data_IF_341086589712
#
_entry.id   IF_341086589712
#
_cell.length_a   1.000
_cell.length_b   1.000
_cell.length_c   1.000
_cell.angle_alpha   90.00
_cell.angle_beta   90.00
_cell.angle_gamma   90.00
#
_symmetry.space_group_name_H-M   'P 1'
#
loop_
_entity.id
_entity.type
_entity.pdbx_description
1 polymer ?
#
# COMPACT_ATOMS: atom_id res chain seq x y z
N UNK A 1 24.82 29.53 5.20
CA UNK A 1 24.12 29.17 4.29
C UNK A 1 22.97 28.65 4.29
N UNK A 2 21.79 29.37 3.73
CA UNK A 2 20.78 28.95 4.60
C UNK A 2 20.42 27.84 3.02
N UNK A 3 20.59 26.31 3.41
CA UNK A 3 20.31 25.38 2.20
C UNK A 3 18.70 25.34 2.21
N UNK A 4 18.07 25.72 1.13
CA UNK A 4 16.95 26.01 0.88
C UNK A 4 16.56 24.65 0.00
N UNK A 5 15.89 23.90 0.60
CA UNK A 5 15.98 22.39 0.63
C UNK A 5 13.93 22.40 -0.92
N UNK A 6 14.81 21.83 -1.81
CA UNK A 6 13.35 22.05 -2.55
C UNK A 6 12.49 20.48 -2.70
N UNK A 7 11.37 21.19 -1.69
CA UNK A 7 10.52 19.52 -1.22
C UNK A 7 10.44 18.78 -2.28
N UNK A 8 9.73 19.93 -2.82
CA UNK A 8 8.41 19.37 -4.22
C UNK A 8 9.30 18.47 -5.25
N UNK A 9 10.69 19.32 -5.64
CA UNK A 9 11.71 18.46 -6.46
C UNK A 9 11.80 17.22 -5.88
N UNK A 10 12.03 17.01 -4.00
CA UNK A 10 12.94 15.65 -3.86
C UNK A 10 11.50 14.72 -3.88
N UNK A 11 9.97 15.23 -3.52
CA UNK A 11 9.48 14.17 -3.85
C UNK A 11 9.32 13.72 -5.14
N UNK A 12 9.33 14.53 -6.37
CA UNK A 12 8.84 14.06 -7.61
C UNK A 12 9.75 13.46 -7.87
N UNK A 13 11.32 13.37 -7.53
CA UNK A 13 12.29 12.43 -7.72
C UNK A 13 12.29 11.05 -6.77
N UNK A 14 11.42 11.07 -5.89
CA UNK A 14 11.70 9.96 -5.47
C UNK A 14 10.41 9.04 -6.03
N UNK A 15 9.41 9.43 -6.35
CA UNK A 15 8.17 9.18 -7.31
C UNK A 15 9.11 8.52 -8.45
N UNK A 16 9.51 9.36 -9.33
CA UNK A 16 10.27 9.20 -10.61
C UNK A 16 11.77 7.85 -10.26
N UNK A 17 12.23 7.90 -9.26
CA UNK A 17 13.29 6.41 -8.91
C UNK A 17 12.41 5.22 -8.89
N UNK A 18 11.37 5.48 -7.66
CA UNK A 18 10.85 4.18 -7.23
C UNK A 18 10.11 3.69 -8.33
N UNK A 19 9.49 4.43 -9.57
CA UNK A 19 8.97 3.72 -11.01
C UNK A 19 10.22 3.31 -11.93
N UNK A 20 11.69 4.02 -11.94
CA UNK A 20 12.16 3.48 -12.73
C UNK A 20 12.52 2.28 -12.13
N UNK A 21 13.16 2.29 -10.47
CA UNK A 21 13.45 0.87 -9.86
C UNK A 21 12.41 -0.31 -9.93
N UNK A 22 11.00 0.18 -10.15
CA UNK A 22 9.71 -0.81 -10.22
C UNK A 22 9.98 -1.59 -11.73
N UNK A 23 9.93 -0.73 -12.90
CA UNK A 23 10.52 -1.31 -14.03
C UNK A 23 11.56 -2.00 -14.61
N UNK A 24 12.76 -1.31 -13.83
CA UNK A 24 13.62 -2.22 -13.72
C UNK A 24 13.73 -3.60 -13.52
N UNK A 25 13.30 -3.64 -11.79
CA UNK A 25 13.11 -4.72 -11.46
C UNK A 25 12.39 -5.93 -12.02
N UNK A 26 11.09 -5.48 -12.68
CA UNK A 26 10.58 -6.28 -13.79
C UNK A 26 10.55 -6.55 -14.60
N UNK A 27 11.34 -5.72 -15.51
CA UNK A 27 11.77 -5.86 -16.68
C UNK A 27 12.56 -6.77 -17.32
N UNK A 28 13.03 -7.51 -17.22
CA UNK A 28 13.92 -8.69 -17.14
C UNK A 28 13.08 -10.06 -16.71
N UNK A 29 12.40 -9.94 -15.90
CA UNK A 29 11.56 -11.28 -15.56
C UNK A 29 10.17 -11.61 -16.78
N UNK A 30 9.77 -10.11 -17.35
CA UNK A 30 8.89 -10.30 -18.44
C UNK A 30 9.40 -11.29 -20.03
N UNK A 31 10.95 -10.82 -20.02
CA UNK A 31 11.24 -11.80 -21.09
C UNK A 31 11.80 -13.33 -20.74
N UNK A 32 11.63 -13.97 -19.63
CA UNK A 32 11.55 -15.05 -18.59
C UNK A 32 10.48 -15.94 -18.69
N UNK A 33 9.39 -15.10 -18.97
CA UNK A 33 8.41 -15.72 -18.62
C UNK A 33 7.55 -16.94 -19.29
N UNK A 34 8.61 -18.01 -20.75
CA UNK A 34 8.52 -19.27 -20.33
C UNK A 34 8.60 -20.63 -19.71
N UNK A 35 9.25 -19.74 -18.30
CA UNK A 35 9.98 -20.84 -17.50
C UNK A 35 9.24 -21.05 -16.04
N UNK A 36 8.40 -20.08 -15.88
CA UNK A 36 7.98 -19.99 -14.31
C UNK A 36 6.39 -20.19 -14.37
N UNK A 37 6.37 -21.38 -13.94
CA UNK A 37 4.49 -21.93 -13.09
C UNK A 37 4.16 -20.68 -12.20
N UNK A 38 5.40 -19.65 -11.44
CA UNK A 38 5.34 -19.06 -10.23
C UNK A 38 5.54 -17.85 -10.66
N UNK A 39 4.83 -16.92 -10.46
CA UNK A 39 5.03 -15.16 -10.86
C UNK A 39 6.71 -14.98 -10.86
N UNK A 40 6.68 -13.84 -11.12
CA UNK A 40 7.75 -13.29 -11.65
C UNK A 40 9.02 -12.66 -10.62
N UNK A 41 9.74 -13.40 -10.45
CA UNK A 41 10.50 -12.38 -8.77
C UNK A 41 10.95 -11.97 -9.51
N UNK A 42 11.38 -10.32 -8.76
CA UNK A 42 12.10 -8.89 -9.20
C UNK A 42 13.51 -9.63 -8.98
N UNK A 43 14.05 -8.61 -10.13
CA UNK A 43 15.67 -8.72 -10.70
C UNK A 43 16.34 -7.99 -9.58
N UNK A 44 17.10 -8.57 -9.03
CA UNK A 44 18.18 -7.52 -8.22
C UNK A 44 19.42 -7.37 -8.62
N UNK A 45 19.58 -7.11 -9.28
CA UNK A 45 21.40 -6.25 -10.32
C UNK A 45 21.61 -5.15 -9.47
N UNK A 46 23.19 -4.86 -9.43
CA UNK A 46 23.63 -3.73 -8.74
C UNK A 46 22.76 -2.57 -9.35
N UNK A 47 22.56 -2.05 -9.97
CA UNK A 47 22.09 -1.00 -10.70
C UNK A 47 20.58 -0.82 -10.11
N UNK A 48 19.65 -1.43 -9.70
CA UNK A 48 18.31 -2.06 -9.31
C UNK A 48 18.90 -1.22 -7.66
N UNK A 49 19.24 -2.20 -7.00
CA UNK A 49 20.07 -2.07 -5.58
C UNK A 49 20.37 -0.69 -5.35
N UNK A 50 21.05 -0.03 -6.35
CA UNK A 50 21.61 1.28 -6.36
C UNK A 50 20.55 2.33 -6.60
N UNK A 51 19.27 2.46 -7.09
CA UNK A 51 18.20 2.71 -7.44
C UNK A 51 17.11 2.48 -6.22
N UNK A 52 17.35 1.63 -5.63
CA UNK A 52 16.05 0.90 -4.75
C UNK A 52 16.94 2.31 -3.09
N UNK A 53 18.23 1.84 -3.04
CA UNK A 53 18.51 2.31 -2.21
C UNK A 53 18.82 3.52 -2.09
N UNK A 54 18.69 4.81 -3.00
CA UNK A 54 19.03 6.20 -3.90
C UNK A 54 17.56 6.16 -2.96
N UNK A 55 16.28 5.95 -3.28
CA UNK A 55 14.74 6.46 -3.21
C UNK A 55 14.66 6.33 -1.91
N UNK A 56 14.82 5.07 -1.73
CA UNK A 56 14.58 5.02 -0.03
C UNK A 56 15.68 5.75 0.94
N UNK A 57 16.77 6.12 0.70
CA UNK A 57 17.67 7.45 1.64
C UNK A 57 16.48 8.91 1.48
N UNK A 58 16.56 8.79 0.35
CA UNK A 58 15.65 10.29 0.18
C UNK A 58 14.13 10.12 0.73
N UNK A 59 13.53 9.08 0.76
CA UNK A 59 11.91 9.14 1.57
C UNK A 59 12.75 9.31 3.33
N UNK A 60 13.93 8.62 3.78
CA UNK A 60 14.25 8.90 4.97
C UNK A 60 14.53 10.08 5.09
N UNK A 61 15.80 11.05 4.91
CA UNK A 61 15.80 12.10 4.96
C UNK A 61 14.98 12.96 4.68
N UNK A 62 14.18 12.86 3.70
CA UNK A 62 13.25 14.06 3.88
C UNK A 62 12.54 13.58 4.79
N UNK A 63 11.64 12.98 4.89
CA UNK A 63 10.77 12.32 6.62
C UNK A 63 11.48 12.67 7.48
N UNK A 64 12.98 12.45 8.11
CA UNK A 64 13.30 12.99 9.05
C UNK A 64 13.59 14.77 9.32
N UNK A 65 13.96 15.17 8.12
CA UNK A 65 13.73 16.93 7.80
C UNK A 65 12.19 17.31 8.38
N UNK A 66 11.84 16.29 7.88
CA UNK A 66 9.99 17.10 8.24
C UNK A 66 9.48 16.85 9.30
N UNK A 67 9.96 15.72 9.91
CA UNK A 67 9.76 15.40 11.90
C UNK A 67 10.37 16.07 12.39
N UNK A 68 11.54 16.92 11.90
CA UNK A 68 12.43 18.12 12.99
C UNK A 68 11.58 19.40 12.65
N UNK A 69 10.97 19.56 11.35
CA UNK A 69 10.47 21.02 10.80
C UNK A 69 9.13 20.69 11.88
N UNK A 70 8.27 19.54 11.27
CA UNK A 70 6.67 19.75 12.05
C UNK A 70 6.66 19.82 13.74
N UNK A 71 8.30 19.12 14.65
CA UNK A 71 8.04 19.41 15.68
C UNK A 71 8.19 21.06 16.28
N UNK A 72 9.24 21.75 15.51
CA UNK A 72 10.03 22.97 15.45
C UNK A 72 8.69 23.64 15.55
N UNK A 73 7.43 23.59 14.59
CA UNK A 73 6.48 24.22 14.08
C UNK A 73 4.89 23.93 15.01
N UNK A 74 5.53 23.18 16.29
CA UNK A 74 4.64 22.93 17.18
C UNK A 74 3.33 22.09 16.40
N UNK A 75 3.54 21.36 15.42
CA UNK A 75 2.51 21.01 14.42
C UNK A 75 1.89 19.22 14.70
N UNK A 76 3.18 19.03 15.59
CA UNK A 76 3.03 17.57 16.47
C UNK A 76 2.99 17.96 18.16
N UNK A 77 1.82 16.85 18.57
CA UNK A 77 1.93 17.29 20.29
C UNK A 77 3.31 16.42 20.80
N UNK A 78 3.68 17.28 21.93
CA UNK A 78 4.83 16.42 22.35
C UNK A 78 4.44 14.95 22.90
N UNK A 79 3.46 14.49 23.29
CA UNK A 79 3.12 13.23 23.52
C UNK A 79 3.39 12.07 22.28
N UNK A 80 2.82 12.74 21.01
CA UNK A 80 3.14 12.07 19.71
C UNK A 80 4.23 11.97 19.27
N UNK A 81 5.05 12.89 19.43
CA UNK A 81 6.30 12.73 19.50
C UNK A 81 7.29 12.15 19.87
N UNK A 82 7.35 11.94 21.27
CA UNK A 82 7.82 11.29 21.96
C UNK A 82 6.81 9.58 21.63
N UNK A 83 5.88 9.38 21.75
CA UNK A 83 5.88 7.74 20.97
C UNK A 83 5.89 7.37 19.66
N UNK A 84 6.05 8.57 18.85
CA UNK A 84 6.97 8.35 17.36
C UNK A 84 8.65 8.00 17.58
N UNK A 85 9.17 8.54 19.16
CA UNK A 85 10.66 7.96 19.37
C UNK A 85 10.72 6.77 19.80
N UNK A 86 9.62 6.54 20.67
CA UNK A 86 9.59 5.15 21.25
C UNK A 86 9.29 4.28 20.26
N UNK A 87 8.71 4.25 18.98
CA UNK A 87 8.19 3.19 17.85
C UNK A 87 9.46 3.51 16.79
N UNK A 88 9.90 4.59 16.53
CA UNK A 88 11.63 4.48 15.96
C UNK A 88 12.39 3.65 16.82
N UNK A 89 12.70 3.89 17.98
CA UNK A 89 13.95 3.27 18.54
C UNK A 89 13.88 1.87 19.31
N UNK A 90 12.26 1.36 19.37
CA UNK A 90 11.99 0.27 19.18
C UNK A 90 12.17 -0.78 18.17
N UNK A 91 11.99 -0.21 16.87
CA UNK A 91 11.77 -0.71 16.00
C UNK A 91 13.54 -1.18 15.80
N UNK A 92 14.32 -0.10 15.70
CA UNK A 92 15.77 0.01 15.72
C UNK A 92 16.68 -1.08 16.62
N UNK A 93 16.34 -1.02 18.21
CA UNK A 93 16.47 -2.33 18.80
C UNK A 93 16.04 -3.77 18.41
N UNK A 94 14.92 -3.68 18.33
CA UNK A 94 14.44 -5.09 17.81
C UNK A 94 14.85 -6.07 16.20
N UNK A 95 15.40 -4.68 15.69
CA UNK A 95 16.18 -5.55 14.67
C UNK A 95 17.64 -5.72 14.88
N UNK A 96 18.04 -4.83 16.04
CA UNK A 96 19.35 -4.91 16.14
C UNK A 96 19.48 -6.47 17.10
N UNK A 97 18.60 -6.25 18.25
CA UNK A 97 18.87 -7.35 19.65
C UNK A 97 18.13 -8.65 18.68
N UNK A 98 17.10 -8.87 18.48
CA UNK A 98 16.39 -9.58 18.63
C UNK A 98 15.98 -10.84 16.72
N UNK A 99 16.73 -9.55 16.01
CA UNK A 99 16.66 -9.91 14.47
C UNK A 99 18.15 -10.44 14.27
N UNK A 100 19.22 -9.48 15.32
CA UNK A 100 20.69 -10.00 14.85
C UNK A 100 21.11 -9.39 13.41
N UNK A 101 20.43 -8.78 13.36
CA UNK A 101 20.86 -7.72 11.81
C UNK A 101 21.80 -6.82 12.07
N UNK A 102 22.89 -7.07 11.90
CA UNK A 102 24.12 -5.88 12.10
C UNK A 102 25.12 -5.57 11.00
N UNK A 103 24.50 -6.63 9.45
CA UNK A 103 24.93 -6.43 8.58
C UNK A 103 24.24 -4.88 8.20
N UNK A 104 24.68 -4.01 7.31
CA UNK A 104 24.14 -2.63 6.23
C UNK A 104 23.03 -3.07 5.11
N UNK A 105 23.93 -4.32 4.69
CA UNK A 105 23.77 -4.68 3.53
C UNK A 105 22.38 -5.71 3.29
N UNK A 106 22.62 -6.39 4.40
CA UNK A 106 21.64 -7.21 4.58
C UNK A 106 20.08 -6.03 4.95
N UNK A 107 20.27 -5.15 6.16
CA UNK A 107 19.61 -4.35 5.77
C UNK A 107 18.86 -3.49 5.13
N UNK A 108 19.43 -3.22 4.06
CA UNK A 108 18.83 -2.44 3.07
C UNK A 108 18.30 -2.96 1.77
N UNK A 109 19.21 -4.18 1.49
CA UNK A 109 19.04 -4.86 0.40
C UNK A 109 17.72 -6.43 0.57
N UNK A 110 18.01 -6.80 1.65
CA UNK A 110 17.19 -8.35 1.85
C UNK A 110 15.66 -7.70 1.02
N UNK A 111 15.43 -8.80 0.51
CA UNK A 111 14.14 -8.95 0.21
C UNK A 111 13.17 -8.64 1.33
N UNK A 112 11.93 -8.05 1.19
CA UNK A 112 10.90 -7.42 2.17
C UNK A 112 11.34 -6.17 3.22
N UNK A 113 13.31 -5.95 3.19
CA UNK A 113 13.60 -5.17 3.92
C UNK A 113 12.95 -4.51 5.53
N UNK A 114 14.21 -5.34 6.19
CA UNK A 114 13.81 -4.71 7.47
C UNK A 114 13.79 -3.20 8.13
N UNK A 115 13.73 -2.55 7.00
CA UNK A 115 13.44 -1.22 7.22
C UNK A 115 12.32 -0.51 7.15
N UNK A 116 10.94 -1.33 6.40
CA UNK A 116 10.03 -1.19 6.42
C UNK A 116 9.50 0.09 7.68
N UNK A 117 9.65 -0.41 8.75
CA UNK A 117 8.93 1.25 9.91
C UNK A 117 9.43 1.74 9.92
N UNK A 118 10.76 1.99 9.45
CA UNK A 118 11.80 3.34 9.04
C UNK A 118 10.99 4.10 8.03
N UNK A 119 10.32 3.66 7.08
CA UNK A 119 9.83 4.50 5.61
C UNK A 119 8.91 4.90 6.57
N UNK A 120 8.07 4.32 7.08
CA UNK A 120 7.16 5.35 8.12
C UNK A 120 7.22 6.95 8.44
N UNK A 121 8.48 6.85 8.11
CA UNK A 121 8.83 8.48 8.32
C UNK A 121 8.45 9.55 7.21
N UNK A 122 7.80 8.51 5.57
CA UNK A 122 7.07 9.28 5.27
C UNK A 122 5.59 10.14 5.16
N UNK A 123 5.20 9.80 6.56
CA UNK A 123 4.34 9.94 7.75
C UNK A 123 4.13 11.93 7.47
N UNK A 124 5.70 12.22 7.70
CA UNK A 124 5.76 13.75 7.99
C UNK A 124 5.98 14.59 7.07
N UNK A 125 6.41 13.61 5.85
CA UNK A 125 6.32 14.22 4.40
C UNK A 125 4.84 14.78 4.31
N UNK A 126 3.47 13.77 4.41
CA UNK A 126 2.35 13.73 4.25
C UNK A 126 1.99 14.90 4.81
N UNK A 127 2.05 15.81 6.15
CA UNK A 127 2.26 16.99 6.97
C UNK A 127 2.77 17.93 6.40
N UNK A 128 3.41 18.30 5.37
CA UNK A 128 4.01 18.91 5.21
C UNK A 128 3.06 19.56 3.75
N UNK A 129 2.76 21.43 4.34
CA UNK A 129 1.98 22.02 3.25
C UNK A 129 2.48 22.32 2.18
N UNK A 130 3.87 22.46 2.28
CA UNK A 130 4.40 22.81 0.71
C UNK A 130 4.21 22.11 -0.98
N UNK A 131 4.08 20.81 -0.17
CA UNK A 131 4.00 19.47 -1.16
C UNK A 131 2.31 19.14 -0.82
N UNK A 132 1.41 19.91 -0.19
CA UNK A 132 0.36 19.15 -0.28
C UNK A 132 -0.54 19.36 -1.58
N UNK A 133 -0.44 20.56 -2.52
CA UNK A 133 -1.08 20.29 -3.96
C UNK A 133 -0.74 19.67 -4.67
N UNK A 134 0.79 19.39 -4.96
CA UNK A 134 1.82 18.63 -5.75
C UNK A 134 1.72 16.96 -5.70
N UNK A 135 0.98 16.39 -3.95
CA UNK A 135 1.62 15.14 -3.60
C UNK A 135 0.28 14.18 -5.03
N UNK A 136 -1.66 14.78 -4.68
CA UNK A 136 -2.27 13.91 -5.54
C UNK A 136 -2.17 14.23 -6.92
N UNK A 137 -1.38 15.55 -7.61
CA UNK A 137 -1.08 15.13 -8.70
C UNK A 137 -0.04 14.51 -8.97
N UNK A 138 1.04 14.16 -8.53
CA UNK A 138 2.13 13.15 -8.84
C UNK A 138 1.41 11.98 -8.67
N UNK A 139 0.67 11.43 -7.47
CA UNK A 139 0.29 10.39 -7.34
C UNK A 139 -1.27 10.31 -8.61
N UNK A 140 -1.81 11.07 -9.13
CA UNK A 140 -3.04 10.67 -9.87
C UNK A 140 -2.23 10.10 -11.29
N UNK A 141 -0.72 11.14 -11.66
CA UNK A 141 0.22 10.32 -12.80
C UNK A 141 0.64 9.29 -13.14
N UNK A 142 1.23 9.12 -11.61
CA UNK A 142 1.74 7.70 -11.42
C UNK A 142 1.22 6.37 -11.38
N UNK A 143 -0.52 6.92 -10.13
CA UNK A 143 -1.34 6.20 -10.67
C UNK A 143 -1.91 5.40 -11.94
N UNK A 144 -1.84 6.03 -12.80
CA UNK A 144 -2.08 5.85 -13.98
C UNK A 144 -1.21 5.01 -14.54
N UNK A 145 -0.09 5.97 -14.55
CA UNK A 145 1.36 5.07 -14.82
C UNK A 145 1.65 3.13 -14.46
N UNK A 146 0.95 3.54 -13.24
CA UNK A 146 1.21 1.52 -12.80
C UNK A 146 0.25 0.99 -13.09
N UNK A 147 -1.24 1.32 -13.12
CA UNK A 147 -2.59 1.14 -13.76
C UNK A 147 -2.22 0.17 -15.34
N UNK A 148 -1.63 1.63 -16.08
CA UNK A 148 -1.47 0.75 -17.57
C UNK A 148 0.18 -0.30 -17.62
N UNK A 149 1.15 0.03 -16.91
CA UNK A 149 2.21 -1.06 -16.38
C UNK A 149 1.42 -2.39 -16.15
N UNK A 150 0.59 -2.44 -15.52
CA UNK A 150 -0.20 -3.70 -14.93
C UNK A 150 -0.47 -4.48 -16.51
N UNK A 151 -1.65 -3.18 -16.93
CA UNK A 151 -2.33 -3.97 -18.18
C UNK A 151 -0.81 -4.49 -19.71
N UNK A 152 0.29 -3.85 -19.46
CA UNK A 152 0.83 -4.31 -20.55
C UNK A 152 1.95 -5.36 -19.53
N UNK A 153 2.02 -5.32 -18.73
CA UNK A 153 2.39 -6.75 -18.05
C UNK A 153 1.21 -8.07 -18.38
N UNK A 154 0.21 -7.60 -18.52
CA UNK A 154 -0.66 -8.23 -18.45
C UNK A 154 -0.71 -9.08 -20.21
N UNK A 155 -0.49 -8.08 -21.17
CA UNK A 155 -0.75 -8.22 -22.79
C UNK A 155 0.42 -9.10 -22.72
N UNK A 156 1.79 -8.76 -22.76
CA UNK A 156 3.11 -9.58 -22.84
C UNK A 156 2.66 -10.91 -22.03
N UNK A 157 1.81 -11.12 -20.55
CA UNK A 157 1.85 -12.32 -20.34
C UNK A 157 1.31 -13.44 -21.07
N UNK A 158 -0.13 -12.99 -21.85
CA UNK A 158 -1.00 -13.31 -22.79
C UNK A 158 -0.10 -14.11 -24.17
N UNK A 159 0.21 -12.73 -24.49
CA UNK A 159 1.00 -13.04 -25.71
C UNK A 159 2.09 -14.50 -25.41
N UNK A 160 3.13 -14.46 -24.70
CA UNK A 160 4.48 -14.80 -23.96
C UNK A 160 3.54 -16.62 -24.07
N UNK A 161 2.37 -16.93 -23.25
CA UNK A 161 1.71 -17.90 -22.36
C UNK A 161 0.67 -18.46 -23.23
N UNK A 162 0.33 -18.15 -24.12
CA UNK A 162 -1.01 -18.73 -24.21
C UNK A 162 -2.30 -18.73 -23.44
N UNK A 163 -2.09 -17.25 -22.71
CA UNK A 163 -2.99 -17.15 -21.35
C UNK A 163 -4.25 -17.60 -21.49
N UNK A 164 -4.98 -18.48 -20.87
CA UNK A 164 -6.36 -18.78 -20.29
C UNK A 164 -6.63 -18.04 -19.39
N UNK A 165 -7.81 -17.31 -19.55
CA UNK A 165 -8.47 -16.26 -18.18
C UNK A 165 -9.09 -17.64 -17.46
N UNK A 166 -8.08 -17.61 -15.95
CA UNK A 166 -8.53 -18.64 -15.31
C UNK A 166 -6.85 -19.21 -14.27
N UNK A 167 -5.72 -18.57 -14.87
CA UNK A 167 -4.76 -18.96 -14.38
C UNK A 167 -4.61 -17.35 -12.67
N UNK A 168 -4.00 -17.79 -11.83
CA UNK A 168 -4.32 -17.02 -10.77
C UNK A 168 -3.17 -16.30 -10.64
N UNK A 169 -3.12 -14.98 -11.54
CA UNK A 169 -1.80 -13.96 -10.82
C UNK A 169 -1.47 -13.66 -9.39
N UNK A 170 -1.05 -14.89 -8.71
CA UNK A 170 -0.67 -14.35 -7.19
C UNK A 170 0.27 -13.72 -6.56
N UNK A 171 1.45 -13.90 -7.10
CA UNK A 171 2.50 -12.62 -7.37
C UNK A 171 2.63 -12.27 -8.30
N UNK A 172 3.82 -11.23 -8.18
CA UNK A 172 4.41 -11.12 -9.51
C UNK A 172 4.21 -9.22 -10.45
N UNK A 173 4.91 -9.22 -11.24
CA UNK A 173 4.86 -7.67 -11.77
C UNK A 173 3.21 -7.11 -12.01
N UNK A 174 2.36 -7.78 -12.14
CA UNK A 174 1.22 -7.46 -12.53
C UNK A 174 0.48 -6.78 -11.22
N UNK A 175 0.69 -7.77 -10.39
CA UNK A 175 0.13 -7.39 -9.30
C UNK A 175 0.59 -6.44 -8.22
N UNK A 176 1.96 -6.61 -8.34
CA UNK A 176 2.45 -5.27 -7.67
C UNK A 176 2.85 -3.77 -8.15
N UNK A 177 2.03 -3.89 -9.48
CA UNK A 177 1.96 -2.53 -10.29
C UNK A 177 0.28 -2.15 -9.74
N UNK A 178 -0.57 -3.36 -10.34
CA UNK A 178 -1.35 -2.73 -8.96
C UNK A 178 -1.63 -2.24 -8.23
N UNK A 179 -1.11 -2.90 -7.05
CA UNK A 179 -1.48 -2.38 -5.76
C UNK A 179 -0.72 -0.74 -5.83
N UNK A 180 0.61 -0.14 -6.17
CA UNK A 180 1.26 0.78 -6.19
C UNK A 180 0.18 1.77 -7.17
N UNK A 181 -0.73 1.66 -8.19
CA UNK A 181 -1.41 1.95 -8.87
C UNK A 181 -2.28 2.18 -8.29
N UNK A 182 -3.50 1.17 -7.22
CA UNK A 182 -4.47 1.25 -6.85
C UNK A 182 -4.39 2.43 -5.25
N UNK A 183 -3.30 1.96 -4.81
CA UNK A 183 -3.18 2.79 -3.48
C UNK A 183 -2.83 4.40 -3.89
N UNK A 184 -2.08 4.79 -4.96
CA UNK A 184 -1.91 5.77 -5.28
C UNK A 184 -2.97 6.92 -5.54
N UNK A 185 -3.82 6.04 -6.38
CA UNK A 185 -5.26 6.22 -7.34
C UNK A 185 -6.23 6.24 -5.53
N UNK A 186 -6.33 6.19 -4.52
CA UNK A 186 -6.91 6.26 -3.47
C UNK A 186 -6.57 7.63 -2.70
N UNK A 187 -4.96 7.68 -2.79
CA UNK A 187 -4.85 9.01 -1.84
C UNK A 187 -5.09 9.90 -3.04
N UNK A 188 -4.88 9.93 -4.19
CA UNK A 188 -5.34 10.93 -5.21
C UNK A 188 -6.75 12.01 -4.67
N UNK A 189 -7.59 10.83 -5.02
CA UNK A 189 -9.29 10.66 -4.80
C UNK A 189 -9.59 11.33 -3.36
N UNK A 190 -9.23 10.96 -2.64
CA UNK A 190 -9.41 11.34 -1.13
C UNK A 190 -8.52 12.77 -0.65
N UNK A 191 -7.29 13.34 -1.52
CA UNK A 191 -6.92 14.61 -1.18
C UNK A 191 -7.36 15.42 -2.09
N UNK A 192 -8.04 15.55 -3.11
CA UNK A 192 -9.01 15.94 -4.37
C UNK A 192 -10.34 16.10 -3.78
N UNK A 193 -10.55 17.88 -3.74
CA UNK A 193 -11.54 18.54 -3.48
C UNK A 193 -12.46 18.77 -4.88
N UNK A 194 -11.69 19.22 -5.69
CA UNK A 194 -11.82 19.88 -7.06
C UNK A 194 -12.42 18.49 -8.10
N UNK A 195 -12.81 17.60 -8.38
CA UNK A 195 -13.34 16.69 -9.66
C UNK A 195 -13.10 17.44 -10.99
N UNK A 196 -12.48 18.90 -10.98
CA UNK A 196 -12.80 19.03 -12.62
C UNK A 196 -12.35 18.44 -13.54
N UNK A 197 -11.44 17.58 -13.67
CA UNK A 197 -10.98 16.81 -14.25
C UNK A 197 -11.69 15.31 -14.10
N UNK A 198 -13.35 15.50 -14.92
CA UNK A 198 -14.32 13.99 -14.78
C UNK A 198 -13.47 13.11 -15.51
N UNK A 199 -12.89 13.16 -16.45
CA UNK A 199 -12.66 12.42 -17.71
C UNK A 199 -10.96 11.08 -17.08
N UNK A 200 -10.42 11.68 -16.41
CA UNK A 200 -9.48 10.93 -15.61
C UNK A 200 -9.95 10.18 -14.85
N UNK A 201 -11.03 10.19 -14.31
CA UNK A 201 -11.74 9.42 -13.32
C UNK A 201 -12.65 8.24 -13.66
N UNK A 202 -13.30 8.77 -14.87
CA UNK A 202 -13.71 7.94 -15.64
C UNK A 202 -12.84 6.66 -16.52
N UNK A 203 -11.53 7.00 -16.32
CA UNK A 203 -10.49 6.10 -16.93
C UNK A 203 -10.02 5.18 -15.97
N UNK A 204 -9.76 6.05 -15.22
CA UNK A 204 -8.86 4.97 -14.36
C UNK A 204 -9.42 4.28 -13.12
N UNK A 205 -10.91 4.81 -12.35
CA UNK A 205 -11.82 3.70 -12.00
C UNK A 205 -11.98 2.70 -12.64
N UNK A 206 -12.73 2.86 -13.86
CA UNK A 206 -12.94 1.20 -14.64
C UNK A 206 -11.71 0.33 -15.00
N UNK A 207 -10.47 0.79 -15.44
CA UNK A 207 -9.16 0.37 -15.65
C UNK A 207 -8.90 0.06 -14.16
N UNK A 208 -9.34 0.63 -13.01
CA UNK A 208 -8.80 -0.43 -11.65
C UNK A 208 -9.60 -1.63 -11.63
N UNK A 209 -10.94 -1.21 -11.61
CA UNK A 209 -11.99 -2.35 -11.53
C UNK A 209 -11.18 -3.63 -12.65
N UNK A 210 -10.99 -3.52 -13.99
CA UNK A 210 -10.50 -4.49 -14.67
C UNK A 210 -8.93 -5.22 -14.26
N UNK A 211 -8.60 -4.44 -13.66
CA UNK A 211 -7.27 -4.92 -13.22
C UNK A 211 -7.30 -5.92 -12.23
N UNK A 212 -8.42 -5.05 -11.10
CA UNK A 212 -8.62 -6.19 -10.18
C UNK A 212 -9.51 -7.52 -10.30
N UNK A 213 -10.21 -7.31 -11.47
CA UNK A 213 -10.63 -9.16 -12.04
C UNK A 213 -9.00 -9.60 -12.83
N UNK A 214 -8.58 -9.18 -13.32
CA UNK A 214 -7.41 -9.76 -13.75
C UNK A 214 -6.47 -10.08 -12.77
N UNK A 215 -6.63 -9.65 -11.74
CA UNK A 215 -5.89 -10.43 -10.59
C UNK A 215 -6.34 -11.27 -9.94
N UNK A 216 -7.35 -12.03 -9.88
CA UNK A 216 -8.34 -13.26 -9.39
C UNK A 216 -8.46 -12.28 -8.34
N UNK A 217 -8.61 -11.31 -7.69
CA UNK A 217 -8.46 -11.47 -6.11
C UNK A 217 -10.03 -10.75 -5.74
N UNK A 218 -11.07 -11.24 -5.11
CA UNK A 218 -12.18 -11.39 -4.51
C UNK A 218 -12.04 -9.84 -3.68
N UNK A 219 -11.05 -9.60 -2.80
CA UNK A 219 -10.66 -8.60 -1.94
C UNK A 219 -10.34 -7.40 -2.51
N UNK A 220 -9.40 -7.21 -3.95
CA UNK A 220 -9.55 -5.90 -4.50
C UNK A 220 -10.50 -5.98 -5.15
N UNK A 221 -11.38 -6.39 -6.36
CA UNK A 221 -12.60 -5.90 -6.11
C UNK A 221 -13.40 -5.62 -5.45
N UNK A 222 -13.91 -6.01 -4.50
CA UNK A 222 -14.47 -5.21 -3.20
C UNK A 222 -13.74 -3.77 -2.70
N UNK A 223 -12.27 -3.66 -2.52
CA UNK A 223 -11.59 -2.46 -2.63
C UNK A 223 -12.44 -0.91 -3.91
N UNK A 224 -12.41 -2.43 -4.63
CA UNK A 224 -12.18 -1.34 -6.18
C UNK A 224 -13.64 -0.63 -6.48
N UNK A 225 -14.98 -1.75 -6.35
CA UNK A 225 -16.47 -1.12 -5.79
C UNK A 225 -16.24 -0.55 -4.74
N UNK A 226 -15.81 -0.31 -3.59
CA UNK A 226 -15.65 0.83 -2.59
C UNK A 226 -14.92 2.09 -2.76
N UNK A 227 -13.95 2.06 -3.77
CA UNK A 227 -13.97 3.44 -4.35
C UNK A 227 -14.77 4.05 -5.41
N UNK A 228 -15.21 3.25 -6.39
CA UNK A 228 -15.98 3.80 -6.80
C UNK A 228 -17.45 4.69 -6.21
N UNK A 229 -18.03 3.59 -5.08
CA UNK A 229 -18.81 3.99 -4.30
C UNK A 229 -18.58 5.39 -3.90
N UNK A 230 -17.39 5.74 -3.48
CA UNK A 230 -16.97 6.36 -2.59
C UNK A 230 -16.80 8.04 -3.61
N UNK A 231 -16.05 7.62 -5.07
CA UNK A 231 -15.75 8.84 -5.62
C UNK A 231 -17.32 9.11 -6.24
N UNK A 232 -18.59 8.50 -6.47
CA UNK A 232 -19.81 9.30 -6.88
C UNK A 232 -20.32 10.03 -5.04
N UNK A 233 -20.50 9.31 -4.16
CA UNK A 233 -20.28 9.98 -2.89
C UNK A 233 -19.82 11.34 -2.70
N UNK A 234 -18.60 11.10 -3.00
CA UNK A 234 -17.86 12.70 -2.69
C UNK A 234 -18.26 13.72 -3.93
N UNK A 235 -18.05 13.05 -4.82
CA UNK A 235 -18.55 14.17 -6.01
C UNK A 235 -20.00 14.42 -6.72
N UNK A 236 -21.05 14.21 -5.49
CA UNK A 236 -22.19 15.02 -5.81
C UNK A 236 -22.83 15.26 -4.13
N UNK A 237 -22.28 15.33 -3.12
CA UNK A 237 -22.64 16.05 -1.94
C UNK A 237 -23.41 15.16 -1.10
N UNK A 238 -23.38 14.09 -1.69
CA UNK A 238 -24.90 13.15 -1.24
C UNK A 238 -25.91 13.02 -1.50
N UNK A 239 -26.43 14.00 -2.53
CA UNK A 239 -27.65 14.36 -2.85
C UNK A 239 -28.83 13.20 -3.25
N UNK A 240 -27.83 12.38 -4.15
CA UNK A 240 -28.01 11.24 -4.82
C UNK A 240 -27.52 10.29 -4.15
N UNK A 241 -27.32 10.11 -3.20
CA UNK A 241 -26.60 8.87 -2.57
C UNK A 241 -27.05 7.20 -4.06
N UNK A 242 -28.45 7.24 -3.20
CA UNK A 242 -29.27 5.56 -4.09
C UNK A 242 -28.83 6.20 -5.43
N UNK A 243 -29.48 6.93 -6.07
CA UNK A 243 -28.87 6.94 -7.73
C UNK A 243 -27.63 6.25 -8.28
N UNK A 244 -26.56 6.77 -7.12
CA UNK A 244 -24.56 6.77 -7.31
C UNK A 244 -24.92 4.87 -7.35
N UNK A 245 -24.96 4.78 -6.10
CA UNK A 245 -25.02 3.35 -5.52
C UNK A 245 -25.59 2.76 -6.80
N UNK A 246 -26.79 2.99 -7.30
CA UNK A 246 -27.27 2.02 -8.29
C UNK A 246 -26.82 2.05 -9.89
N UNK A 247 -26.30 3.35 -10.23
CA UNK A 247 -24.75 3.58 -11.20
C UNK A 247 -23.81 3.01 -11.32
N UNK A 248 -23.19 2.74 -9.84
CA UNK A 248 -22.07 1.97 -9.21
C UNK A 248 -22.17 0.11 -9.64
N UNK A 249 -23.69 -0.37 -9.32
CA UNK A 249 -24.12 -1.67 -9.46
C UNK A 249 -24.34 -1.31 -10.95
N UNK A 250 -25.60 -0.73 -11.52
CA UNK A 250 -24.95 -0.77 -12.97
C UNK A 250 -23.55 -0.88 -13.81
N UNK A 251 -22.49 0.32 -13.26
CA UNK A 251 -21.08 -0.41 -14.16
C UNK A 251 -20.36 -1.83 -13.47
N UNK A 252 -20.68 -2.25 -12.42
CA UNK A 252 -19.96 -3.00 -12.29
C UNK A 252 -20.93 -4.22 -12.89
N UNK A 253 -22.06 -4.44 -13.05
CA UNK A 253 -22.87 -5.66 -13.55
C UNK A 253 -22.19 -5.29 -15.34
N UNK A 254 -22.14 -3.89 -15.86
CA UNK A 254 -22.34 -4.32 -16.85
C UNK A 254 -20.48 -4.82 -17.03
N UNK A 255 -19.58 -4.57 -16.60
CA UNK A 255 -18.07 -5.47 -16.72
C UNK A 255 -18.43 -6.31 -16.27
N UNK A 256 -19.38 -6.83 -15.09
CA UNK A 256 -19.06 -8.59 -15.08
C UNK A 256 -20.08 -9.17 -16.21
N UNK A 257 -20.96 -8.81 -17.01
CA UNK A 257 -21.93 -8.94 -18.15
C UNK A 257 -20.62 -9.10 -19.46
N UNK A 258 -19.79 -7.99 -19.31
CA UNK A 258 -18.65 -8.14 -20.61
C UNK A 258 -17.78 -9.14 -20.18
N UNK A 259 -17.05 -8.97 -18.73
CA UNK A 259 -16.00 -10.57 -18.73
C UNK A 259 -16.65 -11.38 -18.87
N UNK A 260 -17.94 -11.92 -18.53
CA UNK A 260 -18.74 -12.92 -18.71
C UNK A 260 -18.63 -13.29 -19.94
N UNK A 261 -18.93 -12.38 -21.07
CA UNK A 261 -19.20 -12.49 -22.12
C UNK A 261 -17.88 -13.33 -23.10
N UNK A 262 -16.98 -12.78 -22.84
CA UNK A 262 -15.19 -12.79 -23.22
C UNK A 262 -14.46 -13.58 -22.44
N UNK A 263 -14.93 -14.26 -21.24
CA UNK A 263 -13.98 -14.52 -20.24
C UNK A 263 -14.55 -15.69 -19.32
N UNK A 264 -15.66 -15.93 -19.39
CA UNK A 264 -16.40 -16.82 -18.34
C UNK A 264 -15.57 -17.72 -17.30
N UNK A 265 -14.57 -18.31 -17.79
CA UNK A 265 -13.99 -19.09 -16.91
C UNK A 265 -13.04 -18.47 -15.60
N UNK A 266 -12.88 -16.75 -16.23
CA UNK A 266 -12.03 -16.13 -15.16
C UNK A 266 -13.39 -15.42 -14.13
N UNK A 267 -14.82 -15.87 -14.59
CA UNK A 267 -15.79 -15.64 -13.36
C UNK A 267 -15.95 -16.92 -12.22
N UNK A 268 -15.97 -17.61 -13.20
CA UNK A 268 -16.03 -19.28 -12.94
C UNK A 268 -14.79 -19.43 -11.85
N UNK A 269 -13.51 -19.18 -11.99
CA UNK A 269 -12.47 -19.50 -10.77
C UNK A 269 -12.63 -18.62 -9.94
N UNK A 270 -13.36 -17.11 -9.93
CA UNK A 270 -13.92 -16.22 -8.84
C UNK A 270 -14.77 -17.00 -8.14
N UNK A 271 -15.85 -17.41 -8.54
CA UNK A 271 -17.00 -17.83 -8.21
C UNK A 271 -16.59 -19.22 -7.23
N UNK A 272 -15.50 -20.80 -7.67
CA UNK A 272 -15.23 -21.29 -7.26
C UNK A 272 -14.46 -21.48 -6.07
N UNK A 273 -13.67 -19.76 -5.43
CA UNK A 273 -12.85 -19.85 -4.77
C UNK A 273 -13.31 -19.37 -3.58
N UNK A 274 -15.13 -18.81 -3.97
CA UNK A 274 -15.94 -18.50 -2.91
C UNK A 274 -15.86 -19.38 -1.08
N UNK A 275 -15.60 -20.92 -1.61
CA UNK A 275 -15.59 -21.25 -0.68
C UNK A 275 -14.42 -22.02 -0.06
N UNK A 276 -13.07 -21.09 -0.60
CA UNK A 276 -11.83 -22.14 -0.24
C UNK A 276 -11.80 -20.87 0.51
N UNK A 277 -11.02 -20.81 1.81
CA UNK A 277 -10.20 -20.17 2.20
C UNK A 277 -9.16 -20.76 3.18
N UNK A 278 -8.23 -20.61 2.55
CA UNK A 278 -6.49 -21.15 2.68
C UNK A 278 -6.13 -19.80 4.08
N UNK A 279 -6.65 -18.91 4.76
CA UNK A 279 -6.66 -18.15 5.49
C UNK A 279 -6.73 -18.50 6.81
N UNK A 280 -7.77 -19.02 7.02
CA UNK A 280 -8.05 -19.55 8.68
C UNK A 280 -7.20 -20.96 8.75
N UNK A 281 -6.80 -22.09 7.63
CA UNK A 281 -5.91 -23.04 8.06
C UNK A 281 -4.18 -22.64 8.16
N UNK A 282 -4.22 -20.99 7.54
CA UNK A 282 -3.05 -20.17 7.86
C UNK A 282 -2.77 -19.93 9.61
N UNK A 283 -3.75 -19.62 9.64
CA UNK A 283 -3.88 -18.83 11.52
C UNK A 283 -3.84 -19.98 12.36
N UNK A 284 -4.47 -20.84 12.00
CA UNK A 284 -4.98 -22.41 12.77
C UNK A 284 -3.63 -23.18 13.18
N UNK A 285 -3.02 -23.20 11.74
CA UNK A 285 -1.47 -23.77 11.81
C UNK A 285 -0.58 -22.50 12.52
N UNK A 286 -0.35 -21.73 12.13
CA UNK A 286 0.31 -20.80 12.95
C UNK A 286 0.12 -20.62 14.67
N UNK A 287 -0.94 -20.72 14.97
CA UNK A 287 -1.19 -20.42 16.39
C UNK A 287 -0.90 -21.71 17.13
N UNK A 288 -1.16 -23.25 16.36
CA UNK A 288 -0.56 -24.54 16.96
C UNK A 288 1.07 -24.33 17.37
N UNK A 289 1.94 -23.91 15.93
CA UNK A 289 3.11 -23.32 16.20
C UNK A 289 3.93 -22.53 17.08
N UNK A 290 3.46 -21.59 16.82
CA UNK A 290 4.11 -19.89 17.75
C UNK A 290 2.96 -19.61 18.84
N UNK A 291 3.54 -19.27 20.08
CA UNK A 291 2.13 -19.54 21.20
C UNK A 291 1.95 -17.64 21.16
N UNK A 292 1.32 -17.25 21.67
CA UNK A 292 0.73 -15.78 21.52
C UNK A 292 1.88 -14.88 22.32
N UNK A 293 2.23 -15.68 23.29
CA UNK A 293 3.47 -14.92 24.25
C UNK A 293 4.52 -14.12 23.12
N UNK A 294 5.07 -15.06 22.29
CA UNK A 294 5.82 -14.89 21.51
C UNK A 294 5.97 -13.77 20.37
N UNK A 295 4.42 -13.11 20.65
CA UNK A 295 3.77 -11.81 19.63
C UNK A 295 4.19 -10.88 20.73
N UNK A 296 4.18 -10.77 21.94
CA UNK A 296 4.50 -9.54 22.65
C UNK A 296 5.68 -8.97 22.17
N UNK A 297 6.93 -9.90 22.33
CA UNK A 297 7.73 -9.67 22.47
C UNK A 297 8.48 -9.75 20.65
N UNK A 298 8.04 -10.11 20.18
CA UNK A 298 8.34 -10.32 18.14
C UNK A 298 9.49 -11.76 18.39
N UNK A 299 9.69 -12.67 17.14
CA UNK A 299 10.50 -13.59 17.09
C UNK A 299 11.80 -13.21 16.03
N UNK A 300 11.83 -11.42 15.46
CA UNK A 300 12.90 -11.46 15.14
C UNK A 300 12.03 -11.59 13.45
N UNK A 301 13.09 -10.70 12.02
CA UNK A 301 13.05 -10.41 11.38
C UNK A 301 12.73 -11.95 10.31
N UNK A 302 13.38 -12.94 10.46
CA UNK A 302 13.98 -14.01 10.00
C UNK A 302 13.23 -15.18 10.60
N UNK A 303 12.05 -14.91 11.31
CA UNK A 303 11.24 -15.72 12.18
C UNK A 303 10.11 -16.39 10.83
N UNK A 304 9.96 -17.37 11.07
CA UNK A 304 9.37 -18.28 10.03
C UNK A 304 8.40 -19.76 10.79
N UNK A 305 7.81 -20.25 10.34
CA UNK A 305 6.80 -21.37 10.21
C UNK A 305 6.63 -22.04 9.42
N UNK A 306 5.95 -23.44 9.75
CA UNK A 306 5.84 -24.32 8.12
C UNK A 306 4.15 -24.12 8.00
N UNK A 307 4.04 -24.14 6.98
CA UNK A 307 2.93 -24.36 6.42
C UNK A 307 3.24 -25.05 4.56
N UNK A 308 2.18 -26.05 4.51
CA UNK A 308 1.97 -26.83 3.55
C UNK A 308 3.22 -27.88 3.49
N UNK A 309 3.76 -27.30 2.46
CA UNK A 309 5.26 -28.07 1.92
C UNK A 309 6.37 -26.95 2.17
N UNK A 310 6.17 -26.03 2.72
CA UNK A 310 7.12 -24.93 2.90
C UNK A 310 7.58 -25.08 4.60
N UNK A 311 8.95 -25.71 4.81
CA UNK A 311 9.54 -25.60 6.17
C UNK A 311 9.93 -24.13 6.78
N UNK A 312 9.88 -23.47 5.87
CA UNK A 312 10.49 -21.71 6.95
C UNK A 312 9.60 -21.13 5.91
N UNK A 313 8.10 -21.06 6.38
CA UNK A 313 7.47 -20.15 5.74
C UNK A 313 7.48 -19.00 6.48
N UNK A 314 7.64 -17.79 5.93
CA UNK A 314 7.61 -16.39 6.48
C UNK A 314 6.73 -15.05 6.30
N UNK A 315 5.67 -16.04 5.70
CA UNK A 315 4.34 -14.96 5.20
C UNK A 315 3.33 -15.25 5.85
N UNK A 316 2.36 -14.33 6.42
CA UNK A 316 0.91 -13.87 6.94
C UNK A 316 0.39 -13.23 6.62
N UNK A 317 -0.54 -13.69 5.94
CA UNK A 317 -1.56 -13.03 4.71
C UNK A 317 -2.39 -11.71 6.06
N UNK A 318 -2.42 -11.92 7.32
CA UNK A 318 -2.79 -10.79 8.00
C UNK A 318 -1.48 -10.13 8.64
N UNK A 319 -1.55 -9.15 8.27
CA UNK A 319 -0.27 -8.01 8.57
C UNK A 319 0.19 -7.52 9.66
N UNK A 320 -0.91 -7.79 10.65
CA UNK A 320 -1.04 -7.21 12.53
C UNK A 320 -0.30 -8.19 12.34
N UNK A 321 -0.80 -9.66 12.72
CA UNK A 321 -0.46 -10.84 13.15
C UNK A 321 1.51 -10.98 12.60
N UNK A 322 1.27 -10.69 11.14
CA UNK A 322 2.68 -10.64 10.82
C UNK A 322 3.59 -9.55 11.61
N UNK A 323 3.04 -8.64 12.00
CA UNK A 323 4.03 -7.55 12.27
C UNK A 323 4.16 -7.67 13.87
N UNK A 324 3.21 -8.59 14.49
CA UNK A 324 3.33 -8.72 16.03
C UNK A 324 4.09 -9.94 16.14
N UNK A 325 4.40 -11.17 14.72
CA UNK A 325 5.02 -11.76 15.01
C UNK A 325 6.54 -11.63 14.93
N UNK A 326 7.10 -10.35 13.51
CA UNK A 326 8.31 -9.99 13.69
C UNK A 326 9.03 -9.38 14.63
N UNK A 327 7.76 -8.02 14.99
CA UNK A 327 8.65 -7.26 15.70
C UNK A 327 8.11 -6.73 16.75
N UNK A 328 6.95 -7.38 17.15
CA UNK A 328 6.35 -7.50 18.71
C UNK A 328 5.44 -7.22 18.60
N UNK A 329 4.52 -6.85 19.80
CA UNK A 329 3.22 -6.18 20.11
C UNK A 329 3.51 -4.18 20.41
N UNK A 330 4.31 -4.13 21.06
CA UNK A 330 4.78 -2.72 21.01
C UNK A 330 4.80 -1.63 19.87
N UNK A 331 5.93 -2.80 18.85
CA UNK A 331 5.84 -1.83 17.40
C UNK A 331 5.03 -1.58 16.48
N UNK A 332 4.21 -2.98 16.63
CA UNK A 332 2.71 -3.10 16.08
C UNK A 332 1.82 -2.09 16.62
N UNK A 333 1.70 -1.86 17.41
CA UNK A 333 0.23 -1.32 18.35
C UNK A 333 0.49 0.57 17.88
N UNK A 334 2.08 0.64 18.45
CA UNK A 334 2.50 2.31 18.06
C UNK A 334 2.37 2.39 16.62
N UNK A 335 2.80 1.34 15.47
CA UNK A 335 2.05 1.61 14.50
C UNK A 335 0.74 1.86 13.83
N UNK A 336 -0.11 1.19 14.30
CA UNK A 336 -1.52 1.11 14.27
C UNK A 336 -2.38 2.45 15.11
N UNK A 337 -1.47 3.21 15.79
CA UNK A 337 -2.34 4.16 16.48
C UNK A 337 -2.10 4.90 15.87
N UNK A 338 -0.48 5.07 14.93
CA UNK A 338 -0.62 6.94 14.34
C UNK A 338 -1.22 6.02 12.72
N UNK A 339 -1.50 5.03 12.31
CA UNK A 339 -2.23 4.95 11.18
C UNK A 339 -3.99 5.31 11.64
N UNK A 340 -4.16 5.22 12.66
CA UNK A 340 -6.03 5.27 13.61
C UNK A 340 -6.10 6.51 13.78
N UNK A 341 -5.22 6.62 14.53
CA UNK A 341 -5.42 7.92 15.51
C UNK A 341 -5.92 9.09 14.53
N UNK A 342 -5.39 9.56 13.21
CA UNK A 342 -6.16 10.31 11.83
C UNK A 342 -7.21 10.27 11.88
N UNK A 343 -7.44 8.92 11.57
CA UNK A 343 -9.12 8.48 10.89
C UNK A 343 -9.77 8.68 12.37
N UNK A 344 -9.80 8.29 13.64
CA UNK A 344 -10.76 8.96 14.95
C UNK A 344 -10.76 10.21 15.20
N UNK A 345 -9.26 11.23 14.90
CA UNK A 345 -9.49 12.35 15.15
C UNK A 345 -10.63 13.41 13.60
N UNK A 346 -10.19 12.77 12.36
CA UNK A 346 -11.65 13.14 11.35
C UNK A 346 -12.94 12.61 11.32
N UNK A 347 -12.98 11.77 12.03
CA UNK A 347 -14.92 11.48 12.58
C UNK A 347 -14.96 12.81 13.58
N UNK A 348 -14.71 13.50 14.75
CA UNK A 348 -15.05 14.29 15.22
C UNK A 348 -14.79 15.59 14.66
N UNK A 349 -14.26 16.09 13.82
CA UNK A 349 -13.86 17.15 12.54
C UNK A 349 -15.17 17.23 11.41
N UNK A 350 -16.12 16.36 11.15
CA UNK A 350 -17.30 16.31 10.06
C UNK A 350 -16.80 15.50 9.02
N UNK A 351 -17.55 15.51 8.00
CA UNK A 351 -18.07 14.59 6.70
C UNK A 351 -16.77 14.87 6.08
N UNK A 352 -16.05 15.78 5.57
CA UNK A 352 -15.28 16.44 4.32
C UNK A 352 -13.68 15.73 5.49
N UNK A 353 -13.07 15.95 6.54
CA UNK A 353 -12.10 15.30 7.23
C UNK A 353 -12.14 13.56 7.44
N UNK A 354 -13.72 13.14 7.59
CA UNK A 354 -13.82 11.68 7.40
C UNK A 354 -13.42 11.00 6.23
N UNK A 355 -14.18 11.44 5.27
CA UNK A 355 -14.00 11.27 3.84
C UNK A 355 -12.74 10.85 3.45
N UNK A 356 -11.84 12.25 3.39
CA UNK A 356 -10.62 12.24 3.50
C UNK A 356 -9.57 10.84 4.15
N UNK A 357 -10.10 10.23 5.16
CA UNK A 357 -9.28 9.37 6.04
C UNK A 357 -10.33 8.08 5.84
N UNK A 358 -10.76 7.88 4.89
CA UNK A 358 -11.39 6.54 4.31
C UNK A 358 -10.13 5.83 3.47
N UNK A 359 -9.57 6.81 2.79
CA UNK A 359 -8.13 6.04 2.08
C UNK A 359 -7.41 5.37 2.97
N UNK A 360 -7.01 5.80 4.31
CA UNK A 360 -6.44 5.34 5.18
C UNK A 360 -7.08 3.62 5.41
N UNK A 361 -8.48 3.64 5.28
CA UNK A 361 -8.81 2.39 6.06
C UNK A 361 -8.92 1.33 4.59
N UNK A 362 -8.79 1.86 3.64
CA UNK A 362 -8.17 1.28 2.87
C UNK A 362 -7.06 0.35 2.78
N UNK A 363 -5.95 0.87 3.45
CA UNK A 363 -4.69 0.35 3.69
C UNK A 363 -4.85 -0.24 4.57
N UNK A 364 -5.96 -0.14 6.16
CA UNK A 364 -5.86 -1.17 6.93
C UNK A 364 -6.98 -2.30 6.72
N UNK A 365 -7.32 -1.82 5.83
CA UNK A 365 -8.35 -3.30 5.28
C UNK A 365 -7.54 -4.62 4.49
N UNK A 366 -6.35 -4.04 3.78
CA UNK A 366 -5.50 -4.81 2.99
C UNK A 366 -4.47 -5.00 4.44
N UNK A 367 -3.83 -4.79 5.23
CA UNK A 367 -3.53 -5.07 6.62
C UNK A 367 -4.04 -6.30 7.03
N UNK A 368 -5.20 -6.35 7.14
CA UNK A 368 -5.98 -6.94 7.98
C UNK A 368 -6.03 -8.73 7.08
N UNK A 369 -5.57 -8.85 5.75
CA UNK A 369 -5.46 -9.52 5.29
C UNK A 369 -6.57 -9.88 4.38
N UNK A 370 -7.70 -8.77 3.88
CA UNK A 370 -8.66 -8.60 2.94
C UNK A 370 -8.08 -8.33 1.35
N UNK A 371 -6.51 -8.31 1.65
CA UNK A 371 -6.35 -8.74 -0.15
C UNK A 371 -5.26 -9.71 0.35
N UNK A 372 -5.12 -10.20 -1.10
CA UNK A 372 -3.80 -10.89 -1.19
C UNK A 372 -2.40 -10.34 -1.81
N UNK A 373 -1.56 -10.85 -1.20
CA UNK A 373 -0.02 -10.38 -1.58
C UNK A 373 0.04 -9.14 -1.04
N UNK A 374 -0.86 -8.97 -0.29
CA UNK A 374 -0.35 -7.28 0.70
C UNK A 374 1.04 -7.81 1.48
N UNK A 375 2.07 -7.12 1.31
CA UNK A 375 2.78 -7.01 2.86
C UNK A 375 3.67 -5.68 2.98
N UNK A 376 3.55 -5.30 4.27
CA UNK A 376 4.14 -4.26 4.62
C UNK A 376 5.16 -3.90 4.09
N UNK A 377 6.13 -3.51 3.52
CA UNK A 377 7.07 -3.14 2.73
C UNK A 377 7.53 -1.56 2.35
N UNK A 378 8.65 -1.57 2.13
CA UNK A 378 9.10 -0.30 1.42
C UNK A 378 8.41 0.25 0.00
N UNK A 379 8.07 -0.43 -0.33
CA UNK A 379 6.86 0.15 -1.57
C UNK A 379 6.31 1.48 -1.50
N UNK A 380 5.52 1.87 -2.99
CA UNK A 380 5.10 3.36 -2.79
C UNK A 380 3.46 3.03 -2.53
N UNK A 381 3.25 1.87 -2.73
CA UNK A 381 1.66 1.47 -1.60
C UNK A 381 1.60 2.15 -0.49
N UNK A 382 2.91 1.65 0.55
CA UNK A 382 3.02 1.68 1.80
C UNK A 382 3.61 3.05 2.02
N UNK A 383 4.26 4.03 1.32
CA UNK A 383 4.66 5.37 1.36
C UNK A 383 3.58 6.45 1.37
N UNK A 384 2.62 6.01 0.28
CA UNK A 384 1.59 6.83 -0.28
C UNK A 384 0.57 6.93 0.97
N UNK A 385 0.42 5.21 1.60
CA UNK A 385 -0.32 5.63 2.49
C UNK A 385 0.21 6.11 4.08
N UNK A 386 1.33 6.08 4.52
CA UNK A 386 1.69 6.99 5.49
C UNK A 386 1.63 8.48 5.08
N UNK A 387 1.83 8.79 3.72
CA UNK A 387 1.57 10.19 3.44
C UNK A 387 0.41 10.68 3.73
N UNK A 388 -0.51 9.75 3.29
CA UNK A 388 -2.04 10.32 3.27
C UNK A 388 -2.20 10.03 4.96
N UNK A 389 -1.68 9.42 5.98
CA UNK A 389 -1.82 9.03 7.24
C UNK A 389 -1.81 10.05 8.01
N UNK A 390 -0.10 10.94 7.53
CA UNK A 390 0.09 12.17 8.07
C UNK A 390 -1.17 13.43 7.39
N UNK A 391 -1.19 13.44 6.66
CA UNK A 391 -2.19 14.54 5.84
C UNK A 391 -3.23 14.63 6.43
N UNK A 392 -3.98 13.73 6.79
CA UNK A 392 -5.20 12.98 7.79
C UNK A 392 -4.79 13.88 8.94
N UNK A 393 -3.94 13.58 9.66
CA UNK A 393 -3.57 14.56 11.01
C UNK A 393 -3.11 15.70 10.87
N UNK A 394 -2.84 16.05 10.24
CA UNK A 394 -2.35 17.43 10.01
C UNK A 394 -3.32 18.15 9.45
N UNK A 395 -4.43 17.87 8.86
CA UNK A 395 -6.06 18.46 8.57
C UNK A 395 -6.80 18.44 9.98
N UNK A 396 -6.77 17.33 10.53
CA UNK A 396 -7.61 17.55 11.99
C UNK A 396 -6.56 17.98 12.82
N UNK A 397 -5.88 18.51 13.02
CA UNK A 397 -4.94 19.54 14.09
C UNK A 397 -5.25 20.67 13.60
N UNK A 398 -4.91 21.09 12.60
CA UNK A 398 -5.46 22.59 12.35
C UNK A 398 -6.64 23.09 12.80
N UNK A 399 -7.81 22.12 12.99
CA UNK A 399 -9.18 23.03 13.33
C UNK A 399 -9.02 23.14 14.65
N UNK A 400 -8.63 22.35 15.29
CA UNK A 400 -8.78 22.22 16.75
C UNK A 400 -7.52 23.23 17.59
N UNK A 401 -6.59 23.82 17.24
CA UNK A 401 -6.36 25.13 17.05
C UNK A 401 -6.83 26.52 16.83
N UNK A 402 -8.37 26.54 16.17
CA UNK A 402 -9.09 27.62 15.34
C UNK A 402 -10.23 27.42 16.21
N UNK A 403 -10.70 26.63 17.37
CA UNK A 403 -11.70 26.57 18.19
C UNK A 403 -11.53 27.05 19.38
#
# INVERSE_FOLDING_TARGET
>A
MKIHLNRKLIVRIIFFLYFIYFVMSYMGGVWTFSNSKYGMMPIYTRTVNNLRLIYLLLVLALGLYELLLQFKLKKISQIDMLLFIIFLSASIMHLYTVSQITDIQTLLFQSGTPMMYLVFLAFFVGMDDKVKELLPKTAKAYGLAFLTLAMVYFLIFCIDIGYSFGVRFSSGPILYAFNNGFFLIVYALYQEIDFSKRLYWRITLPLCLIASFITTSRSWVVQTILLFMMYYIIQRRATHIILNILKTVGVVFFVLVTINLFASDLIGSLVARLGESTRSSQLETFFEQIPISSLISGLGYNASYRFLSWSNYQYIDNQVIFSCFRYGALVTGLFLYFLIKPIVGAISYGKEAFFRSIGILHFVFAMLGLSIYFSLSIDMWCIVSYMLAGRTYANTRNTLERD
#
